data_IF_199445971293
#
_entry.id   IF_199445971293
#
_cell.length_a   1.000
_cell.length_b   1.000
_cell.length_c   1.000
_cell.angle_alpha   90.00
_cell.angle_beta   90.00
_cell.angle_gamma   90.00
#
_symmetry.space_group_name_H-M   'P 1'
#
loop_
_entity.id
_entity.type
_entity.pdbx_description
1 polymer ?
#
# COMPACT_ATOMS: atom_id res chain seq x y z
N UNK A 1 21.81 1.17 -15.81
CA UNK A 1 20.27 0.41 -15.20
C UNK A 1 19.87 0.27 -13.94
N UNK A 2 19.63 1.65 -12.85
CA UNK A 2 18.93 0.59 -11.86
C UNK A 2 17.52 -0.22 -12.12
N UNK A 3 17.76 -0.86 -12.19
CA UNK A 3 16.51 -2.08 -12.10
C UNK A 3 15.58 -1.40 -11.58
N UNK A 4 14.38 -1.05 -11.70
CA UNK A 4 12.94 -0.11 -10.61
C UNK A 4 12.67 -1.30 -9.19
N UNK A 5 13.48 -1.53 -8.41
CA UNK A 5 12.98 -2.52 -7.73
C UNK A 5 11.53 -2.45 -6.85
N UNK A 6 10.77 -1.46 -7.93
CA UNK A 6 9.45 -1.42 -7.07
C UNK A 6 8.18 -1.69 -8.17
N UNK A 7 7.06 -1.70 -7.65
CA UNK A 7 5.66 -1.89 -8.66
C UNK A 7 4.75 -1.05 -8.20
N UNK A 8 3.71 -0.94 -8.85
CA UNK A 8 2.69 0.21 -8.66
C UNK A 8 1.50 -1.02 -8.43
N UNK A 9 0.69 -0.40 -7.53
CA UNK A 9 -0.57 -1.12 -7.37
C UNK A 9 -1.88 -0.58 -7.87
N UNK A 10 -2.73 -0.49 -8.78
CA UNK A 10 -3.87 0.22 -8.46
C UNK A 10 -4.74 -0.15 -8.06
N UNK A 11 -5.40 0.34 -6.47
CA UNK A 11 -6.17 -0.25 -5.53
C UNK A 11 -7.90 0.34 -6.21
N UNK A 12 -7.77 0.96 -7.26
CA UNK A 12 -9.19 2.17 -7.48
C UNK A 12 -9.88 2.37 -6.81
N UNK A 13 -8.88 2.79 -5.21
CA UNK A 13 -9.43 3.65 -3.98
C UNK A 13 -8.41 4.65 -3.48
N UNK A 14 -8.99 5.56 -2.47
CA UNK A 14 -7.26 6.87 -2.01
C UNK A 14 -6.27 5.82 -1.10
N UNK A 15 -5.15 5.91 -1.35
CA UNK A 15 -4.00 5.13 -1.12
C UNK A 15 -3.74 5.85 0.29
N UNK A 16 -3.70 7.12 0.62
CA UNK A 16 -3.78 7.58 1.79
C UNK A 16 -4.22 6.46 3.19
N UNK A 17 -5.48 6.36 3.25
CA UNK A 17 -6.00 5.57 4.51
C UNK A 17 -5.08 4.04 4.04
N UNK A 18 -5.03 3.77 3.01
CA UNK A 18 -4.28 2.33 3.01
C UNK A 18 -2.95 2.17 3.52
N UNK A 19 -2.45 3.19 3.22
CA UNK A 19 -1.16 3.85 3.38
C UNK A 19 -0.72 3.91 5.21
N UNK A 20 -1.35 4.30 5.44
CA UNK A 20 -1.85 4.27 7.35
C UNK A 20 -2.08 3.52 7.71
N UNK A 21 -2.97 2.30 7.24
CA UNK A 21 -3.02 1.33 7.57
C UNK A 21 -2.23 0.01 7.75
N UNK A 22 -1.26 0.25 6.39
CA UNK A 22 0.24 -0.81 6.35
C UNK A 22 1.19 0.27 7.48
N UNK A 23 1.13 1.39 7.66
CA UNK A 23 2.26 1.81 8.46
C UNK A 23 1.62 0.96 10.13
N UNK A 24 0.31 1.29 10.30
CA UNK A 24 -0.24 0.27 11.79
C UNK A 24 0.16 -0.77 11.84
N UNK A 25 0.22 -1.58 10.65
CA UNK A 25 1.49 -3.08 10.89
C UNK A 25 2.47 -2.74 10.56
N UNK A 26 3.39 -1.81 11.09
CA UNK A 26 4.73 -2.03 10.95
C UNK A 26 5.15 -2.12 9.03
N UNK A 27 4.66 -1.91 8.06
CA UNK A 27 5.21 -2.10 6.48
C UNK A 27 5.12 -0.63 6.43
N UNK A 28 5.82 -0.24 6.23
CA UNK A 28 6.86 1.02 5.31
C UNK A 28 6.79 0.89 3.78
N UNK A 29 5.58 1.45 3.05
CA UNK A 29 4.91 1.47 1.94
C UNK A 29 5.67 2.86 1.19
N UNK A 30 5.69 2.69 -0.31
CA UNK A 30 5.93 4.60 -0.75
C UNK A 30 5.11 5.36 -0.88
N UNK A 31 5.67 6.65 -0.80
CA UNK A 31 5.13 7.55 -0.79
C UNK A 31 3.73 8.11 -1.79
N UNK A 32 2.71 8.60 -1.52
CA UNK A 32 1.94 8.96 -2.57
C UNK A 32 2.83 9.75 -3.71
N UNK A 33 2.07 8.95 -5.07
CA UNK A 33 2.76 9.81 -6.30
C UNK A 33 1.78 10.65 -7.44
N UNK A 34 1.70 11.75 -6.85
CA UNK A 34 0.63 12.69 -7.94
C UNK A 34 1.31 12.88 -8.97
N UNK A 35 0.51 12.65 -10.16
CA UNK A 35 -1.05 12.38 -9.75
C UNK A 35 -1.90 11.38 -9.37
N UNK A 36 -1.11 9.94 -9.33
CA UNK A 36 -1.29 9.01 -9.17
C UNK A 36 -1.54 8.55 -7.74
N UNK A 37 -2.78 9.26 -7.22
CA UNK A 37 -3.22 9.19 -6.00
C UNK A 37 -3.85 7.77 -5.35
N UNK A 38 -4.33 6.93 -6.69
CA UNK A 38 -4.63 5.21 -6.19
C UNK A 38 -3.47 4.54 -6.31
N UNK A 39 -2.30 4.67 -6.87
CA UNK A 39 -1.56 3.74 -7.12
C UNK A 39 -0.55 3.69 -5.67
N UNK A 40 -0.65 2.51 -5.30
CA UNK A 40 0.02 2.35 -4.23
C UNK A 40 1.79 2.06 -4.57
N UNK A 41 2.87 2.58 -4.24
CA UNK A 41 3.64 2.42 -4.95
C UNK A 41 4.69 1.59 -3.80
N UNK A 42 5.06 0.22 -4.11
CA UNK A 42 5.76 -1.19 -3.35
C UNK A 42 7.34 -1.07 -3.50
N UNK A 43 8.24 -1.01 -3.08
CA UNK A 43 9.41 -1.59 -2.88
C UNK A 43 9.77 -3.17 -2.43
N UNK A 44 9.98 -3.61 -3.65
CA UNK A 44 10.61 -4.82 -3.44
C UNK A 44 11.98 -5.25 -2.58
N UNK A 45 11.87 -5.36 -1.23
CA UNK A 45 12.69 -5.77 -0.48
C UNK A 45 13.17 -7.25 -0.87
N UNK A 46 13.23 -7.85 0.81
CA UNK A 46 13.66 -9.38 0.92
C UNK A 46 12.65 -9.93 1.10
N UNK A 47 12.49 -11.06 0.78
CA UNK A 47 11.72 -11.98 1.08
C UNK A 47 10.44 -11.66 2.42
N UNK A 48 11.46 -11.64 3.64
CA UNK A 48 10.68 -11.64 4.62
C UNK A 48 10.00 -10.38 4.21
N UNK A 49 10.59 -8.79 4.17
CA UNK A 49 9.61 -8.26 4.00
C UNK A 49 8.94 -7.68 3.10
N UNK A 50 8.69 -8.66 1.75
CA UNK A 50 7.35 -9.09 1.22
C UNK A 50 6.26 -9.82 1.78
N UNK A 51 6.57 -11.10 2.51
CA UNK A 51 6.21 -11.70 3.13
C UNK A 51 5.01 -11.00 4.15
N UNK A 52 5.85 -10.10 5.08
CA UNK A 52 5.06 -8.91 5.55
C UNK A 52 4.39 -8.47 4.78
N UNK A 53 4.50 -7.66 4.16
CA UNK A 53 3.65 -6.96 3.18
C UNK A 53 2.53 -7.68 2.34
N UNK A 54 2.61 -8.93 2.15
CA UNK A 54 1.32 -9.65 1.72
C UNK A 54 0.02 -9.98 2.64
N UNK A 55 1.16 -10.80 3.84
CA UNK A 55 0.02 -10.31 5.01
C UNK A 55 -0.57 -8.88 5.36
N UNK A 56 0.05 -8.04 5.32
CA UNK A 56 -0.83 -6.78 5.94
C UNK A 56 -1.75 -6.25 4.80
N UNK A 57 -1.28 -6.73 3.35
CA UNK A 57 -1.98 -6.74 2.29
C UNK A 57 -3.48 -7.17 2.39
N UNK A 58 -3.41 -8.64 1.90
CA UNK A 58 -4.18 -9.20 2.92
C UNK A 58 -5.47 -8.42 3.92
N UNK A 59 -4.84 -8.78 5.28
CA UNK A 59 -5.36 -8.29 5.92
C UNK A 59 -6.62 -7.19 6.04
N UNK A 60 -5.60 -5.90 5.48
CA UNK A 60 -6.40 -4.58 4.90
C UNK A 60 -7.15 -4.50 4.04
N UNK A 61 -7.01 -5.94 3.17
CA UNK A 61 -8.31 -5.62 1.90
C UNK A 61 -9.62 -6.73 2.60
N UNK A 62 -9.47 -7.76 3.31
CA UNK A 62 -10.21 -8.56 3.98
C UNK A 62 -11.13 -8.00 4.92
N UNK A 63 -10.60 -6.80 5.37
CA UNK A 63 -10.94 -5.60 6.33
C UNK A 63 -11.34 -4.58 5.97
N UNK A 64 -12.37 -4.22 5.09
CA UNK A 64 -12.66 -3.30 4.35
C UNK A 64 -13.08 -2.67 5.68
N UNK A 65 -12.74 -1.33 6.33
CA UNK A 65 -13.30 -0.92 7.58
C UNK A 65 -13.76 0.51 6.37
N UNK A 66 -15.29 0.13 6.38
CA UNK A 66 -16.47 0.59 6.01
C UNK A 66 -16.23 2.01 6.99
N UNK A 67 -16.19 2.76 6.29
CA UNK A 67 -16.40 4.29 7.26
C UNK A 67 -16.28 5.03 5.71
N UNK A 68 -17.88 5.73 5.30
CA UNK A 68 -18.03 7.06 4.79
C UNK A 68 -16.71 8.31 5.25
N UNK A 69 -16.98 9.01 4.52
CA UNK A 69 -17.06 10.53 4.78
C UNK A 69 -17.79 10.76 4.09
N UNK A 70 -18.76 11.25 3.95
CA UNK A 70 -19.97 11.90 3.48
C UNK A 70 -19.52 13.36 4.07
N UNK A 71 -18.89 14.66 2.86
CA UNK A 71 -18.82 16.22 3.46
C UNK A 71 -19.45 16.95 2.23
#
# INVERSE_FOLDING_TARGET
PSETNFFMVDLRQRVAPIRQAFRERGVAVGRDFPPMLNHLRVSIGTEEEMGRFMNAFEDILKTPLMSTQSG
#
